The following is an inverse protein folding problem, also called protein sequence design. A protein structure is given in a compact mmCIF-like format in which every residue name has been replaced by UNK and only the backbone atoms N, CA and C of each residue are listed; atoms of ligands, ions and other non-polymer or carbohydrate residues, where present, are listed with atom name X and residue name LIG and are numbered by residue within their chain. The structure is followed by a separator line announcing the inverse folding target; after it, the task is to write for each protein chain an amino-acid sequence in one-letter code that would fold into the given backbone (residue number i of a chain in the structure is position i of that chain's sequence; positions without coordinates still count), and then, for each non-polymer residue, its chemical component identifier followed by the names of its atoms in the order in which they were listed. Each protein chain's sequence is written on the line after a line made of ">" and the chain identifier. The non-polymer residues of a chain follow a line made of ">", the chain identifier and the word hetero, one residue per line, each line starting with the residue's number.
data_IF_323467773108
#
_entry.id   IF_323467773108
#
_cell.length_a   1.000
_cell.length_b   1.000
_cell.length_c   1.000
_cell.angle_alpha   90.00
_cell.angle_beta   90.00
_cell.angle_gamma   90.00
#
_symmetry.space_group_name_H-M   'P 1'
#
loop_
_entity.id
_entity.type
_entity.pdbx_description
1 polymer ?
#
# COMPACT_ATOMS: atom_id res chain seq x y z
N UNK A 1 35.02 -62.26 0.21
CA UNK A 1 35.85 -61.40 0.99
C UNK A 1 37.34 -61.01 0.44
N UNK A 2 37.89 -59.64 0.52
CA UNK A 2 38.61 -59.29 -0.35
C UNK A 2 37.50 -58.72 -1.77
N UNK A 3 37.62 -57.55 -2.37
CA UNK A 3 38.03 -56.39 -2.18
C UNK A 3 37.26 -55.20 -1.95
N UNK A 4 37.53 -53.41 -2.13
CA UNK A 4 38.99 -53.03 -1.99
C UNK A 4 38.66 -51.54 -1.33
N UNK A 5 39.35 -50.64 -0.91
CA UNK A 5 39.35 -49.03 -0.58
C UNK A 5 39.14 -48.51 -2.04
N UNK A 6 38.66 -47.46 -2.26
CA UNK A 6 38.68 -46.08 -3.24
C UNK A 6 38.12 -45.01 -2.43
N UNK A 7 39.28 -44.46 -2.57
CA UNK A 7 39.18 -42.72 -2.20
C UNK A 7 38.63 -41.86 -3.09
N UNK A 8 37.68 -40.66 -3.08
CA UNK A 8 37.39 -39.63 -3.44
C UNK A 8 38.17 -38.65 -3.78
N UNK A 9 39.04 -38.04 -4.70
CA UNK A 9 39.78 -36.82 -4.57
C UNK A 9 38.72 -35.34 -4.70
N UNK A 10 38.94 -34.72 -4.60
CA UNK A 10 38.95 -33.24 -4.27
C UNK A 10 38.36 -32.93 -6.26
N UNK A 11 37.81 -31.52 -5.56
CA UNK A 11 37.48 -30.49 -6.37
C UNK A 11 37.10 -29.48 -5.59
N UNK A 12 37.96 -27.87 -5.45
CA UNK A 12 37.61 -27.37 -4.71
C UNK A 12 36.97 -25.92 -6.01
N UNK A 13 35.61 -25.72 -6.24
CA UNK A 13 35.56 -24.59 -7.21
C UNK A 13 36.09 -23.38 -6.68
N UNK A 14 36.90 -22.64 -7.16
CA UNK A 14 37.29 -21.22 -6.29
C UNK A 14 36.50 -20.21 -7.53
N UNK A 15 35.53 -19.53 -7.03
CA UNK A 15 34.71 -18.69 -7.91
C UNK A 15 35.20 -17.19 -7.92
N UNK A 16 36.06 -16.73 -8.68
CA UNK A 16 36.55 -15.55 -8.89
C UNK A 16 35.27 -14.76 -9.23
N UNK A 17 36.05 -13.31 -7.97
CA UNK A 17 34.79 -12.18 -8.01
C UNK A 17 35.45 -11.07 -9.48
N UNK A 18 34.08 -10.87 -9.75
CA UNK A 18 34.04 -9.82 -10.79
C UNK A 18 34.98 -8.47 -10.33
N UNK A 19 35.84 -7.53 -11.31
CA UNK A 19 36.41 -6.35 -10.89
C UNK A 19 35.17 -5.21 -11.12
N UNK A 20 34.79 -4.59 -10.18
CA UNK A 20 34.17 -3.37 -10.38
C UNK A 20 35.40 -2.17 -11.02
N UNK A 21 34.73 -1.95 -12.13
CA UNK A 21 35.95 -1.31 -13.07
C UNK A 21 34.82 0.23 -12.88
N UNK A 22 35.57 0.83 -12.29
CA UNK A 22 35.10 2.80 -12.00
C UNK A 22 34.71 3.48 -13.23
N UNK A 23 34.19 3.55 -13.28
CA UNK A 23 33.85 4.69 -14.94
C UNK A 23 33.42 5.96 -13.84
N UNK A 24 34.59 7.15 -13.75
CA UNK A 24 34.35 8.02 -13.78
C UNK A 24 33.77 9.07 -14.79
N UNK A 25 32.40 9.98 -14.47
CA UNK A 25 31.96 10.65 -16.07
C UNK A 25 32.24 12.17 -15.56
N UNK A 26 32.62 12.71 -16.41
CA UNK A 26 33.21 14.25 -16.20
C UNK A 26 31.74 14.72 -15.44
N UNK A 27 32.11 16.31 -14.90
CA UNK A 27 31.75 17.75 -14.32
C UNK A 27 31.70 18.52 -15.61
N UNK A 28 30.24 18.82 -16.50
CA UNK A 28 31.20 19.92 -17.23
C UNK A 28 29.68 20.67 -16.39
N UNK A 29 30.24 22.11 -15.98
CA UNK A 29 29.47 22.77 -15.81
C UNK A 29 28.87 23.39 -16.99
N UNK A 30 27.77 23.70 -16.74
CA UNK A 30 27.07 24.70 -17.83
C UNK A 30 26.01 25.93 -17.02
N UNK A 31 26.49 26.96 -16.85
CA UNK A 31 26.43 27.98 -16.85
C UNK A 31 25.42 28.78 -17.63
N UNK A 32 24.05 28.80 -17.55
CA UNK A 32 23.15 29.26 -18.48
C UNK A 32 22.83 30.96 -17.46
N UNK A 33 22.57 31.88 -18.52
CA UNK A 33 22.44 33.11 -17.96
C UNK A 33 21.01 33.52 -17.63
N UNK A 34 20.71 33.96 -16.78
CA UNK A 34 19.70 35.07 -15.97
C UNK A 34 19.75 36.25 -16.68
N UNK A 35 18.40 36.15 -17.61
CA UNK A 35 18.19 37.34 -18.39
C UNK A 35 16.98 37.90 -17.55
N UNK A 36 17.23 38.93 -16.74
CA UNK A 36 16.31 39.72 -15.86
C UNK A 36 15.69 40.35 -17.03
N UNK A 37 14.18 40.19 -17.12
CA UNK A 37 13.43 41.25 -17.76
C UNK A 37 12.54 42.19 -16.68
N UNK A 38 13.15 43.27 -16.27
CA UNK A 38 12.81 44.63 -15.64
C UNK A 38 11.03 44.74 -15.94
N UNK A 39 9.97 44.26 -15.21
CA UNK A 39 8.54 44.66 -15.68
C UNK A 39 8.54 46.63 -15.09
N UNK A 40 8.08 47.63 -15.50
CA UNK A 40 7.82 48.86 -15.13
C UNK A 40 6.63 48.44 -14.86
N UNK A 41 6.44 49.04 -12.92
CA UNK A 41 5.14 49.63 -12.69
C UNK A 41 4.66 51.12 -13.44
N UNK A 42 3.38 50.50 -14.23
CA UNK A 42 2.45 51.86 -14.43
C UNK A 42 1.18 51.92 -13.54
N UNK A 43 1.17 53.22 -13.81
CA UNK A 43 0.46 54.48 -12.28
C UNK A 43 -1.12 53.59 -12.53
N UNK A 44 -1.97 53.43 -11.37
CA UNK A 44 -3.59 53.80 -11.55
C UNK A 44 -3.83 54.69 -12.66
N UNK A 45 -5.12 54.05 -13.53
CA UNK A 45 -6.20 55.08 -13.54
C UNK A 45 -7.54 54.39 -13.04
N UNK A 46 -8.30 54.89 -12.15
CA UNK A 46 -9.55 54.29 -11.48
C UNK A 46 -10.31 55.12 -12.49
N UNK A 47 -11.23 53.97 -12.95
CA UNK A 47 -12.50 53.99 -13.59
C UNK A 47 -13.50 53.43 -12.54
N UNK A 48 -14.18 53.80 -12.76
CA UNK A 48 -15.82 52.78 -11.60
C UNK A 48 -16.45 51.87 -12.58
N UNK A 49 -16.22 50.49 -11.92
CA UNK A 49 -17.05 49.57 -12.36
C UNK A 49 -17.69 49.34 -11.18
N UNK A 50 -19.04 48.95 -11.09
CA UNK A 50 -19.73 48.71 -10.03
C UNK A 50 -19.45 47.05 -10.51
N UNK A 51 -19.22 46.50 -9.35
CA UNK A 51 -18.77 44.70 -9.27
C UNK A 51 -20.06 44.46 -8.59
N UNK A 52 -21.00 44.14 -8.66
CA UNK A 52 -22.14 43.70 -7.30
C UNK A 52 -22.31 42.33 -6.70
N UNK A 53 -20.99 42.39 -5.90
CA UNK A 53 -20.79 41.48 -5.36
C UNK A 53 -21.57 40.75 -4.58
N UNK A 54 -23.09 39.84 -4.86
CA UNK A 54 -23.85 39.04 -4.06
C UNK A 54 -23.32 37.40 -4.17
N UNK A 55 -23.80 36.93 -2.93
CA UNK A 55 -23.71 35.74 -3.01
C UNK A 55 -22.28 35.10 -2.85
N UNK A 56 -21.99 35.30 -1.68
CA UNK A 56 -22.18 33.75 -0.91
C UNK A 56 -20.88 32.53 -1.47
N UNK A 57 -20.06 32.11 -1.15
CA UNK A 57 -19.63 30.90 -1.18
C UNK A 57 -18.23 31.00 -0.08
N UNK A 58 -18.66 30.96 1.03
CA UNK A 58 -17.44 30.57 2.58
C UNK A 58 -16.91 29.42 2.07
N UNK A 59 -15.93 28.93 1.60
CA UNK A 59 -15.47 27.59 1.67
C UNK A 59 -15.53 27.15 3.09
N UNK A 60 -16.81 26.29 2.88
CA UNK A 60 -16.84 25.96 4.33
C UNK A 60 -16.57 24.94 5.00
N UNK A 61 -15.16 25.47 6.18
CA UNK A 61 -14.34 24.48 6.84
C UNK A 61 -14.59 22.89 7.00
N UNK A 62 -14.11 21.88 6.55
CA UNK A 62 -14.41 20.74 6.79
C UNK A 62 -15.11 20.04 8.24
N UNK A 63 -16.00 19.58 8.57
CA UNK A 63 -16.10 19.23 9.91
C UNK A 63 -14.94 17.84 10.22
N UNK A 64 -14.63 18.47 11.91
CA UNK A 64 -13.51 17.73 12.40
C UNK A 64 -13.20 16.50 12.23
N UNK A 65 -14.73 15.23 11.81
CA UNK A 65 -14.94 14.63 11.81
C UNK A 65 -14.47 13.80 10.34
N UNK A 66 -14.08 14.85 9.51
CA UNK A 66 -13.57 14.81 8.34
C UNK A 66 -12.53 14.66 8.25
N UNK A 67 -11.66 15.07 8.83
CA UNK A 67 -10.16 15.60 9.00
C UNK A 67 -9.39 14.42 9.94
N UNK A 68 -10.07 13.96 11.33
CA UNK A 68 -9.66 13.12 12.24
C UNK A 68 -10.85 12.13 12.76
N UNK A 69 -10.11 11.50 13.03
CA UNK A 69 -10.44 10.12 13.39
C UNK A 69 -10.52 9.89 15.13
N UNK A 70 -11.62 9.85 16.13
CA UNK A 70 -11.55 9.74 17.66
C UNK A 70 -11.08 8.34 17.89
N UNK A 71 -11.24 6.93 17.37
CA UNK A 71 -10.95 6.12 17.55
C UNK A 71 -9.44 5.92 17.24
N UNK A 72 -8.99 6.23 15.83
CA UNK A 72 -7.78 6.18 16.01
C UNK A 72 -7.41 7.39 15.05
N UNK A 73 -6.57 7.83 15.86
CA UNK A 73 -6.04 9.58 15.59
C UNK A 73 -4.47 9.26 14.77
N UNK A 74 -4.43 7.99 14.35
CA UNK A 74 -3.34 8.04 13.55
C UNK A 74 -3.47 7.85 11.80
N UNK A 75 -4.75 7.67 11.97
CA UNK A 75 -5.61 7.49 10.55
C UNK A 75 -5.78 8.91 9.82
N UNK A 76 -4.50 9.30 8.80
CA UNK A 76 -4.97 10.08 7.63
C UNK A 76 -6.10 10.17 6.41
N UNK A 77 -7.46 10.69 7.34
CA UNK A 77 -8.77 10.64 7.05
C UNK A 77 -9.26 10.94 5.59
N UNK A 78 -8.21 12.00 4.88
CA UNK A 78 -8.74 12.76 3.67
C UNK A 78 -7.75 11.44 2.89
N UNK A 79 -6.52 10.72 3.11
CA UNK A 79 -5.95 9.60 1.74
C UNK A 79 -7.39 8.71 2.52
N UNK A 80 -8.21 7.99 3.70
CA UNK A 80 -8.69 6.77 3.47
C UNK A 80 -9.59 7.40 2.32
N UNK A 81 -10.31 8.51 2.49
CA UNK A 81 -11.28 8.64 1.69
C UNK A 81 -10.90 9.12 -0.26
N UNK A 82 -10.03 9.26 -0.47
CA UNK A 82 -8.98 9.24 -1.16
C UNK A 82 -9.11 8.01 -1.97
N UNK A 83 -8.59 6.95 -0.99
CA UNK A 83 -8.56 5.36 -1.64
C UNK A 83 -9.96 5.06 -1.60
N UNK A 84 -10.91 4.85 -0.60
CA UNK A 84 -12.35 4.57 -0.84
C UNK A 84 -13.15 5.14 -2.21
N UNK A 85 -12.55 6.29 -2.73
CA UNK A 85 -13.12 6.79 -4.00
C UNK A 85 -12.57 6.03 -4.86
N UNK A 86 -11.09 5.57 -5.25
CA UNK A 86 -10.32 5.13 -5.86
C UNK A 86 -11.19 3.42 -6.19
N UNK A 87 -11.11 2.99 -4.63
CA UNK A 87 -11.69 1.50 -4.20
C UNK A 87 -13.10 1.23 -5.38
N UNK A 88 -13.86 1.98 -5.41
CA UNK A 88 -15.17 2.38 -6.53
C UNK A 88 -14.83 2.22 -8.24
N UNK A 89 -13.86 3.10 -8.87
CA UNK A 89 -13.26 3.15 -9.55
C UNK A 89 -12.85 1.76 -9.97
N UNK A 90 -12.39 1.11 -9.55
CA UNK A 90 -11.73 -0.29 -9.76
C UNK A 90 -12.32 -1.40 -9.37
N UNK A 91 -13.51 -0.89 -8.95
CA UNK A 91 -14.63 -2.02 -8.50
C UNK A 91 -15.72 -2.13 -9.73
N UNK A 92 -15.55 -0.82 -10.23
CA UNK A 92 -16.60 -0.37 -11.87
C UNK A 92 -16.11 -0.55 -13.00
N UNK A 93 -14.57 -0.71 -12.84
CA UNK A 93 -13.95 -0.70 -14.36
C UNK A 93 -13.65 -1.78 -15.05
N UNK A 94 -13.86 -3.15 -14.41
CA UNK A 94 -13.67 -4.70 -14.48
C UNK A 94 -11.98 -4.98 -14.15
N UNK A 95 -11.12 -4.11 -14.21
CA UNK A 95 -9.90 -4.11 -14.14
C UNK A 95 -9.20 -5.16 -12.81
N UNK A 96 -10.30 -5.58 -11.85
CA UNK A 96 -10.30 -6.44 -11.01
C UNK A 96 -10.40 -8.40 -11.63
N UNK A 97 -10.40 -8.18 -12.94
CA UNK A 97 -10.91 -9.87 -13.30
C UNK A 97 -10.24 -10.16 -14.18
N UNK A 98 -9.20 -9.73 -14.84
CA UNK A 98 -8.03 -9.98 -15.67
C UNK A 98 -6.49 -10.73 -14.85
N UNK A 99 -5.57 -10.54 -15.98
CA UNK A 99 -4.04 -11.11 -14.90
C UNK A 99 -4.15 -10.19 -13.50
N UNK A 100 -3.26 -11.77 -12.76
CA UNK A 100 -3.45 -10.94 -11.35
C UNK A 100 -2.70 -9.42 -10.70
N UNK A 101 -0.95 -10.04 -11.42
CA UNK A 101 -0.45 -8.41 -11.84
C UNK A 101 -0.89 -7.40 -11.92
N UNK A 102 -1.90 -7.14 -13.10
CA UNK A 102 -2.72 -6.00 -13.16
C UNK A 102 -3.69 -5.74 -12.36
N UNK A 103 -4.34 -6.70 -11.92
CA UNK A 103 -5.32 -6.18 -10.79
C UNK A 103 -4.89 -5.94 -9.33
N UNK A 104 -3.32 -6.38 -9.24
CA UNK A 104 -2.53 -5.72 -7.73
C UNK A 104 -1.67 -4.32 -8.05
N UNK A 105 -1.50 -4.33 -9.48
CA UNK A 105 -1.28 -2.80 -9.68
C UNK A 105 -2.39 -1.75 -9.56
N UNK A 106 -3.54 -2.53 -10.10
CA UNK A 106 -4.66 -1.64 -9.94
C UNK A 106 -5.46 -1.13 -8.34
N UNK A 107 -4.94 -2.49 -7.67
CA UNK A 107 -5.17 -2.79 -5.99
C UNK A 107 -4.40 -1.29 -5.13
N UNK A 108 -2.75 -1.38 -5.79
CA UNK A 108 -1.41 -0.65 -5.31
C UNK A 108 -2.00 1.15 -5.59
N UNK A 109 -2.39 0.88 -7.03
CA UNK A 109 -3.03 2.54 -7.51
C UNK A 109 -3.86 3.39 -6.48
N UNK A 110 -5.36 2.57 -6.53
CA UNK A 110 -6.51 2.81 -5.98
C UNK A 110 -5.61 3.00 -4.42
N UNK A 111 -4.72 1.98 -3.45
CA UNK A 111 -4.43 2.53 -2.40
C UNK A 111 -3.24 3.28 -2.35
N UNK A 112 -3.46 4.30 -3.14
CA UNK A 112 -2.09 5.32 -3.28
C UNK A 112 -0.57 4.98 -2.83
N UNK A 113 -0.28 3.74 -3.36
CA UNK A 113 1.08 3.17 -3.16
C UNK A 113 1.48 2.74 -4.88
N UNK A 114 2.76 2.78 -4.96
CA UNK A 114 3.25 2.86 -6.20
C UNK A 114 4.04 1.48 -6.57
N UNK A 115 3.78 0.88 -7.64
CA UNK A 115 4.50 -0.29 -7.93
C UNK A 115 5.72 -0.43 -7.85
N UNK A 116 6.69 -1.29 -6.74
CA UNK A 116 7.97 -1.10 -7.01
C UNK A 116 8.15 -2.65 -6.30
N UNK A 117 7.98 -3.69 -7.42
CA UNK A 117 8.80 -4.79 -7.00
C UNK A 117 9.86 -5.20 -6.77
N UNK A 118 11.00 -4.15 -7.30
CA UNK A 118 12.36 -4.75 -7.30
C UNK A 118 13.19 -3.36 -6.36
N UNK A 119 12.47 -3.01 -5.51
CA UNK A 119 13.17 -2.09 -4.67
C UNK A 119 13.91 -2.80 -3.32
N UNK A 120 14.67 -2.63 -3.23
CA UNK A 120 15.73 -2.70 -1.64
C UNK A 120 14.70 -2.78 -0.64
N UNK A 121 14.92 -3.69 0.67
CA UNK A 121 13.95 -3.95 2.10
C UNK A 121 14.32 -1.76 2.60
N UNK A 122 13.57 -1.75 2.91
CA UNK A 122 13.08 -0.10 3.54
C UNK A 122 13.18 0.86 2.61
N UNK A 123 13.52 0.48 1.40
CA UNK A 123 13.47 1.59 -0.13
C UNK A 123 11.85 1.60 -0.53
N UNK A 124 11.03 1.25 0.14
CA UNK A 124 9.80 1.58 -0.20
C UNK A 124 9.09 0.26 -1.42
N UNK A 125 9.94 -0.68 -1.03
CA UNK A 125 9.27 -2.21 -1.77
C UNK A 125 7.86 -2.77 -1.25
N UNK A 126 6.75 -2.84 -2.52
CA UNK A 126 6.02 -3.63 -2.50
C UNK A 126 5.47 -4.54 -3.06
N UNK A 127 6.36 -5.08 -3.44
CA UNK A 127 6.44 -6.80 -4.05
C UNK A 127 5.37 -7.58 -3.33
N UNK A 128 5.90 -7.76 -2.08
CA UNK A 128 4.86 -8.30 -1.15
C UNK A 128 3.61 -7.76 -1.08
N UNK A 129 3.26 -6.80 -1.07
CA UNK A 129 2.09 -6.11 -1.21
C UNK A 129 1.09 -7.01 -1.26
N UNK A 130 0.14 -7.50 -0.82
CA UNK A 130 -1.50 -8.13 -1.21
C UNK A 130 -0.32 -9.45 -2.05
N UNK A 131 0.47 -10.03 -1.82
CA UNK A 131 1.47 -11.00 -2.64
C UNK A 131 1.42 -11.99 -1.53
N UNK A 132 1.36 -12.20 -0.45
CA UNK A 132 1.35 -13.07 0.72
C UNK A 132 0.27 -13.21 1.53
N UNK A 133 0.18 -13.84 2.52
CA UNK A 133 -1.23 -13.84 3.33
C UNK A 133 -1.29 -13.25 4.49
N UNK A 134 -0.31 -12.00 4.51
CA UNK A 134 -0.18 -11.41 5.64
C UNK A 134 -0.35 -9.74 5.62
N UNK A 135 0.44 -9.05 4.74
CA UNK A 135 0.61 -7.90 3.75
C UNK A 135 -0.38 -7.08 3.01
N UNK A 136 -1.74 -7.42 3.73
CA UNK A 136 -3.11 -8.03 2.89
C UNK A 136 -3.84 -6.35 3.21
N UNK A 137 -3.10 -5.56 4.41
CA UNK A 137 -3.95 -4.62 5.17
C UNK A 137 -3.32 -2.95 4.39
N UNK A 138 -4.23 -2.47 3.65
CA UNK A 138 -3.84 -1.15 2.96
C UNK A 138 -4.13 -0.14 4.39
N UNK A 139 -3.10 0.36 4.96
CA UNK A 139 -3.48 1.56 6.02
C UNK A 139 -3.10 3.13 5.68
N UNK A 140 -3.70 3.60 5.86
CA UNK A 140 -3.45 4.97 5.54
C UNK A 140 -3.43 6.18 7.00
N UNK A 141 -2.11 6.55 7.13
CA UNK A 141 -1.35 7.01 8.12
C UNK A 141 -0.83 8.46 8.09
N UNK A 142 -1.21 9.46 9.12
CA UNK A 142 -0.47 10.75 9.37
C UNK A 142 1.04 10.70 9.42
N UNK A 143 1.34 11.34 8.88
CA UNK A 143 3.06 11.71 8.78
C UNK A 143 3.51 11.74 10.03
N UNK A 144 3.11 12.36 11.50
CA UNK A 144 3.81 12.08 12.13
C UNK A 144 3.54 10.80 13.05
N UNK A 145 3.03 9.90 12.33
CA UNK A 145 2.90 8.46 13.00
C UNK A 145 3.49 7.66 11.82
N UNK A 146 3.51 7.70 10.59
CA UNK A 146 4.21 6.79 9.61
C UNK A 146 5.92 6.76 10.07
N UNK A 147 6.77 7.39 11.10
CA UNK A 147 7.76 7.03 11.36
C UNK A 147 7.73 5.99 12.84
N UNK A 148 6.25 5.76 13.15
CA UNK A 148 6.05 4.43 14.45
C UNK A 148 7.23 3.35 14.40
N UNK A 149 7.55 2.65 14.66
CA UNK A 149 8.42 1.02 15.00
C UNK A 149 7.15 0.76 16.34
N UNK A 150 7.26 -0.51 15.84
CA UNK A 150 7.14 -1.60 16.46
C UNK A 150 7.45 -1.50 18.26
N UNK A 151 7.40 -1.76 19.53
CA UNK A 151 7.56 -1.74 20.20
C UNK A 151 7.86 -3.09 21.42
N UNK A 152 7.02 -4.22 20.47
CA UNK A 152 6.74 -5.23 21.11
C UNK A 152 4.77 -5.42 21.64
N UNK A 153 4.27 -4.45 21.43
CA UNK A 153 3.31 -4.62 21.53
C UNK A 153 2.45 -5.38 19.99
N UNK A 154 2.27 -5.16 19.18
CA UNK A 154 2.21 -6.31 18.01
C UNK A 154 3.18 -7.41 17.90
N UNK A 155 2.68 -8.65 18.38
CA UNK A 155 3.08 -10.15 18.57
C UNK A 155 3.65 -10.27 16.97
N UNK A 156 4.66 -11.55 16.75
CA UNK A 156 5.10 -11.75 15.62
C UNK A 156 5.57 -10.45 14.77
N UNK A 157 5.86 -9.45 15.14
CA UNK A 157 6.44 -8.47 14.37
C UNK A 157 7.99 -8.22 14.97
N UNK A 158 8.74 -7.52 14.38
CA UNK A 158 10.30 -7.21 14.69
C UNK A 158 10.13 -6.28 15.64
N UNK A 159 10.36 -5.61 16.62
CA UNK A 159 10.50 -4.38 17.69
C UNK A 159 11.39 -3.45 16.75
N UNK A 160 11.16 -2.03 16.48
CA UNK A 160 12.17 -1.47 16.30
C UNK A 160 11.96 -1.30 14.41
N UNK A 161 10.48 -2.01 13.59
CA UNK A 161 10.81 -1.65 12.27
C UNK A 161 10.38 -0.30 11.75
N UNK A 162 11.29 0.18 11.05
CA UNK A 162 11.70 1.78 10.89
C UNK A 162 10.68 1.58 9.04
N UNK A 163 9.47 1.79 9.31
CA UNK A 163 8.64 1.62 8.10
C UNK A 163 8.95 3.14 7.35
N UNK A 164 8.92 3.65 8.29
CA UNK A 164 8.56 5.20 7.81
C UNK A 164 9.67 5.78 6.35
N UNK A 165 11.00 5.40 5.87
CA UNK A 165 11.26 5.85 4.70
C UNK A 165 10.53 5.33 3.34
N UNK A 166 10.42 3.78 3.94
CA UNK A 166 9.48 3.04 2.79
C UNK A 166 8.30 3.26 2.56
N UNK A 167 7.40 4.58 3.37
CA UNK A 167 6.36 4.62 3.46
C UNK A 167 6.03 5.61 2.94
N UNK A 168 7.23 6.88 2.73
CA UNK A 168 7.21 7.94 1.94
C UNK A 168 7.73 7.94 0.63
N UNK A 169 8.67 6.71 0.14
CA UNK A 169 9.03 6.57 -0.85
C UNK A 169 8.08 5.64 -1.70
N UNK A 170 7.35 5.09 -1.06
CA UNK A 170 6.13 4.02 -1.86
C UNK A 170 4.93 5.13 -2.13
N UNK A 171 4.44 6.21 -1.83
CA UNK A 171 3.43 6.65 -1.47
C UNK A 171 2.90 7.64 -2.37
N UNK A 172 1.93 7.70 -2.96
CA UNK A 172 1.74 8.43 -3.97
C UNK A 172 0.92 9.57 -3.52
N UNK A 173 1.47 11.13 -3.97
CA UNK A 173 1.05 12.54 -3.30
C UNK A 173 -0.19 12.64 -3.26
N UNK A 174 -0.64 11.88 -4.44
CA UNK A 174 -2.22 12.93 -4.98
C UNK A 174 -3.28 12.32 -4.27
N UNK A 175 -3.01 11.67 -3.24
CA UNK A 175 -4.05 11.40 -2.19
C UNK A 175 -3.92 12.12 -0.83
N UNK A 176 -2.97 13.04 -1.11
CA UNK A 176 -2.83 14.41 0.35
C UNK A 176 -1.84 14.05 1.33
N UNK A 177 -1.79 14.35 2.20
CA UNK A 177 -1.19 14.14 3.17
C UNK A 177 -0.78 13.04 4.41
N UNK A 178 0.19 12.50 4.55
CA UNK A 178 -0.03 11.36 5.32
C UNK A 178 0.97 10.52 4.16
N UNK A 179 0.92 8.69 4.76
CA UNK A 179 1.20 7.96 3.76
C UNK A 179 0.53 7.00 3.71
N UNK A 180 0.21 5.79 2.31
CA UNK A 180 0.19 4.61 2.81
C UNK A 180 0.85 3.80 2.78
N UNK A 181 0.51 2.08 3.52
CA UNK A 181 0.86 1.17 3.39
C UNK A 181 0.23 -0.10 3.55
N UNK A 182 1.68 -1.57 3.08
CA UNK A 182 0.79 -2.94 3.56
C UNK A 182 1.16 -3.25 4.68
N UNK A 183 -0.04 -2.95 5.84
CA UNK A 183 0.37 -3.45 7.04
C UNK A 183 0.12 -4.86 6.69
N UNK A 184 0.61 -5.65 8.01
CA UNK A 184 0.60 -7.14 8.48
C UNK A 184 -0.51 -7.07 9.22
N UNK A 185 -1.61 -8.14 8.44
CA UNK A 185 -2.81 -8.42 9.41
C UNK A 185 -3.06 -9.35 10.61
N UNK A 186 -2.15 -10.07 10.86
CA UNK A 186 -1.93 -10.89 12.11
C UNK A 186 -2.22 -10.66 13.20
N UNK A 187 -3.15 -10.65 13.46
CA UNK A 187 -4.01 -10.14 14.94
C UNK A 187 -5.14 -9.89 14.40
N UNK A 188 -5.92 -9.70 13.45
CA UNK A 188 -7.00 -9.15 12.94
C UNK A 188 -8.50 -9.48 12.98
N UNK A 189 -7.86 -10.70 13.74
CA UNK A 189 -9.77 -11.68 14.11
C UNK A 189 -9.95 -11.54 15.63
N UNK A 190 -9.26 -10.54 16.09
CA UNK A 190 -9.43 -10.77 17.57
C UNK A 190 -10.28 -9.01 17.70
N UNK A 191 -11.23 -8.89 18.87
CA UNK A 191 -12.15 -7.86 18.85
C UNK A 191 -11.54 -6.96 20.32
N UNK A 192 -11.15 -5.68 20.06
CA UNK A 192 -10.86 -4.82 19.00
C UNK A 192 -9.28 -5.91 18.19
N UNK A 193 -9.52 -5.34 17.23
CA UNK A 193 -8.28 -6.08 15.82
C UNK A 193 -6.93 -5.66 16.90
N UNK A 194 -6.38 -6.54 16.55
CA UNK A 194 -4.38 -6.32 17.53
C UNK A 194 -3.63 -6.60 16.54
N UNK A 195 -3.71 -5.92 15.03
CA UNK A 195 -2.74 -5.92 14.08
C UNK A 195 -2.05 -4.81 13.73
N UNK A 196 -1.20 -4.99 12.80
CA UNK A 196 0.05 -3.59 12.70
C UNK A 196 -0.57 -2.03 12.23
N UNK A 197 -2.20 -1.99 11.45
CA UNK A 197 -2.87 -0.77 11.18
C UNK A 197 -3.13 -0.17 12.21
N UNK A 198 -3.98 -0.91 13.59
CA UNK A 198 -4.93 -0.69 14.76
C UNK A 198 -4.10 -0.72 15.86
N UNK A 199 -3.24 -0.84 15.73
CA UNK A 199 -2.02 -0.97 17.20
C UNK A 199 -0.86 0.00 17.11
N UNK A 200 0.20 0.01 15.83
CA UNK A 200 1.34 0.44 15.97
C UNK A 200 1.08 1.80 15.25
N UNK A 201 0.33 1.70 13.78
CA UNK A 201 -0.06 3.16 13.62
C UNK A 201 -1.27 3.87 14.12
N UNK A 202 -1.96 3.30 14.96
CA UNK A 202 -3.34 3.81 15.67
C UNK A 202 -4.59 4.25 14.32
N UNK A 203 -4.22 3.56 13.36
CA UNK A 203 -4.97 3.66 12.18
C UNK A 203 -6.43 2.59 11.80
N UNK A 204 -7.55 2.97 11.09
CA UNK A 204 -8.00 2.64 10.66
C UNK A 204 -7.55 1.69 9.47
N UNK A 205 -7.66 0.84 8.76
CA UNK A 205 -7.82 -0.07 7.27
C UNK A 205 -9.01 0.41 6.33
N UNK A 206 -7.55 1.25 5.55
CA UNK A 206 -8.80 2.00 4.17
C UNK A 206 -9.18 0.99 3.21
N UNK A 207 -8.58 -0.31 3.26
CA UNK A 207 -9.76 -1.60 2.55
C UNK A 207 -8.18 -2.91 3.13
N UNK A 208 -8.73 -4.17 3.21
CA UNK A 208 -8.03 -5.36 3.64
C UNK A 208 -8.56 -6.46 2.21
N UNK A 209 -7.64 -6.88 2.09
CA UNK A 209 -7.74 -7.61 1.12
C UNK A 209 -7.89 -9.40 1.62
N UNK A 210 -9.20 -9.88 1.02
CA UNK A 210 -9.56 -11.36 1.59
C UNK A 210 -9.66 -12.19 0.74
N UNK A 211 -8.81 -13.37 0.32
CA UNK A 211 -9.21 -14.16 -0.76
C UNK A 211 -10.59 -15.17 0.03
N UNK A 212 -11.33 -15.51 -1.43
CA UNK A 212 -12.80 -15.89 -0.85
C UNK A 212 -12.62 -17.65 -0.76
N UNK A 213 -13.21 -18.09 0.27
CA UNK A 213 -12.90 -19.44 0.47
C UNK A 213 -13.59 -20.68 -0.46
N UNK A 214 -13.58 -20.26 -1.40
CA UNK A 214 -14.05 -21.45 -2.47
C UNK A 214 -12.98 -22.68 -2.96
N UNK A 215 -13.54 -23.49 -3.65
CA UNK A 215 -12.28 -24.91 -3.59
C UNK A 215 -11.05 -24.01 -4.13
N UNK A 216 -11.27 -23.49 -5.17
CA UNK A 216 -9.84 -22.70 -5.52
C UNK A 216 -8.82 -21.95 -5.11
N UNK A 217 -9.88 -21.05 -4.62
CA UNK A 217 -9.14 -19.67 -4.07
C UNK A 217 -9.07 -18.89 -4.93
N UNK A 218 -10.05 -18.56 -5.89
CA UNK A 218 -9.44 -17.91 -7.00
C UNK A 218 -10.03 -16.41 -6.99
N UNK A 219 -10.79 -16.27 -6.26
CA UNK A 219 -11.78 -15.08 -6.15
C UNK A 219 -11.22 -14.26 -4.91
N UNK A 220 -11.39 -12.93 -4.70
CA UNK A 220 -11.10 -12.30 -3.36
C UNK A 220 -11.76 -10.83 -3.74
N UNK A 221 -11.72 -10.39 -1.96
CA UNK A 221 -12.84 -9.03 -1.63
C UNK A 221 -11.60 -7.94 -1.14
N UNK A 222 -12.04 -6.84 -1.32
CA UNK A 222 -11.51 -5.99 -0.38
C UNK A 222 -12.80 -5.47 0.24
N UNK A 223 -12.52 -5.48 1.93
CA UNK A 223 -13.32 -5.10 3.06
C UNK A 223 -12.93 -3.71 3.31
N UNK A 224 -13.50 -2.56 3.74
CA UNK A 224 -12.93 -1.77 4.55
C UNK A 224 -12.95 -2.14 5.76
N UNK A 225 -12.65 -1.12 7.37
CA UNK A 225 -12.35 -1.42 8.35
C UNK A 225 -13.36 -2.61 9.28
N UNK A 226 -14.40 -2.18 8.91
CA UNK A 226 -15.78 -2.63 9.42
C UNK A 226 -16.51 -3.69 8.89
N UNK A 227 -15.24 -4.02 8.10
CA UNK A 227 -15.77 -5.81 7.28
C UNK A 227 -16.66 -5.51 6.21
N UNK A 228 -17.32 -4.06 5.69
CA UNK A 228 -17.64 -4.24 4.84
C UNK A 228 -17.56 -4.51 3.31
N UNK A 229 -18.21 -5.23 2.20
CA UNK A 229 -17.59 -4.91 1.26
C UNK A 229 -17.47 -3.87 0.25
N UNK A 230 -16.11 -3.47 -0.07
CA UNK A 230 -15.90 -2.81 -1.03
C UNK A 230 -15.68 -2.75 -2.51
N UNK A 231 -15.04 -4.32 -2.81
CA UNK A 231 -15.10 -4.66 -4.26
C UNK A 231 -14.45 -5.74 -3.84
N UNK A 232 -14.56 -6.30 -5.27
CA UNK A 232 -14.36 -8.22 -6.00
C UNK A 232 -13.92 -8.25 -7.20
N UNK A 233 -12.99 -9.31 -7.01
CA UNK A 233 -11.95 -9.84 -7.96
C UNK A 233 -12.21 -11.03 -8.21
N UNK A 234 -11.83 -11.27 -9.65
CA UNK A 234 -11.67 -12.93 -10.10
C UNK A 234 -10.74 -12.65 -10.98
N UNK A 235 -9.32 -12.86 -10.52
CA UNK A 235 -8.04 -12.90 -12.10
C UNK A 235 -8.58 -14.45 -12.63
N UNK A 236 -7.89 -14.07 -13.39
CA UNK A 236 -8.13 -14.64 -15.04
C UNK A 236 -6.75 -15.89 -15.83
N UNK A 237 -6.00 -15.20 -15.14
CA UNK A 237 -4.19 -15.74 -16.03
C UNK A 237 -4.21 -17.57 -15.22
N UNK A 238 -4.98 -18.07 -14.36
CA UNK A 238 -5.05 -19.17 -14.03
C UNK A 238 -3.95 -19.06 -13.05
N UNK A 239 -4.31 -20.58 -11.97
CA UNK A 239 -3.63 -20.90 -10.47
C UNK A 239 -2.04 -20.24 -10.52
N UNK A 240 -1.64 -20.89 -11.66
CA UNK A 240 -0.06 -20.61 -11.39
C UNK A 240 0.42 -18.99 -11.40
N UNK A 241 -0.17 -17.92 -11.46
CA UNK A 241 0.25 -17.02 -11.44
C UNK A 241 -0.84 -15.94 -10.75
N UNK A 242 -1.71 -16.82 -10.04
CA UNK A 242 -2.35 -15.86 -8.60
C UNK A 242 -0.88 -16.23 -7.37
N UNK A 243 -1.21 -15.27 -6.47
CA UNK A 243 -0.48 -15.73 -5.01
C UNK A 243 -0.68 -17.60 -4.70
N UNK A 244 0.52 -18.28 -4.23
CA UNK A 244 0.21 -19.47 -3.72
C UNK A 244 -0.46 -20.28 -3.08
N UNK A 245 -1.05 -21.25 -3.44
CA UNK A 245 -2.16 -21.27 -2.92
C UNK A 245 -2.38 -21.76 -1.75
N UNK A 246 -1.46 -21.84 -0.92
CA UNK A 246 -1.00 -21.31 0.62
C UNK A 246 -1.43 -20.41 1.25
N UNK A 247 -0.59 -19.25 0.32
CA UNK A 247 -0.51 -17.75 0.98
C UNK A 247 -1.94 -17.42 0.58
N UNK A 248 -3.02 -17.66 0.05
CA UNK A 248 -4.48 -17.30 -0.23
C UNK A 248 -5.30 -18.14 0.85
N UNK A 249 -5.12 -19.86 0.94
CA UNK A 249 -6.03 -20.08 2.15
C UNK A 249 -4.90 -19.66 3.83
N UNK A 250 -3.77 -19.38 3.88
CA UNK A 250 -3.32 -18.79 5.12
C UNK A 250 -4.08 -17.06 5.45
N UNK A 251 -4.36 -17.04 4.15
CA UNK A 251 -4.98 -15.27 4.51
C UNK A 251 -6.31 -15.36 4.67
N UNK A 252 -7.24 -16.52 4.28
CA UNK A 252 -8.71 -16.51 4.55
C UNK A 252 -8.35 -16.70 6.23
N UNK A 253 -7.90 -17.73 6.27
CA UNK A 253 -7.42 -18.68 7.84
C UNK A 253 -7.11 -17.52 8.64
N UNK A 254 -6.28 -16.57 8.82
CA UNK A 254 -6.01 -15.52 10.28
C UNK A 254 -7.25 -14.48 10.76
N UNK A 255 -8.14 -14.36 9.33
CA UNK A 255 -9.69 -13.42 9.26
C UNK A 255 -10.83 -14.40 9.88
N UNK A 256 -10.79 -15.92 9.59
CA UNK A 256 -12.25 -16.65 9.64
C UNK A 256 -12.37 -16.48 11.59
N UNK A 257 -13.69 -16.01 11.54
CA UNK A 257 -14.59 -15.78 12.65
C UNK A 257 -14.63 -14.21 12.96
N UNK A 258 -14.16 -13.32 12.28
CA UNK A 258 -14.06 -12.07 12.14
C UNK A 258 -15.01 -11.08 11.27
N UNK A 259 -15.32 -10.03 11.88
CA UNK A 259 -15.80 -9.05 10.81
C UNK A 259 -14.93 -9.19 9.30
N UNK A 260 -13.61 -9.20 8.62
CA UNK A 260 -13.72 -9.24 7.68
C UNK A 260 -13.57 -10.72 6.82
N UNK A 261 -14.20 -11.47 7.71
CA UNK A 261 -14.58 -13.11 6.54
C UNK A 261 -15.37 -12.63 6.23
N UNK A 262 -16.47 -12.15 6.71
CA UNK A 262 -17.99 -12.04 6.60
C UNK A 262 -18.44 -11.98 4.96
N UNK A 263 -17.85 -11.19 4.36
CA UNK A 263 -18.12 -10.82 2.98
C UNK A 263 -17.43 -12.00 2.12
N UNK A 264 -16.28 -12.83 2.50
CA UNK A 264 -15.63 -13.70 1.40
C UNK A 264 -16.47 -14.49 1.89
N UNK A 265 -17.00 -15.09 3.32
CA UNK A 265 -17.82 -16.24 2.93
C UNK A 265 -19.04 -15.92 2.69
N UNK A 266 -19.71 -15.32 2.67
CA UNK A 266 -20.61 -15.11 2.08
C UNK A 266 -20.88 -15.37 0.33
N UNK A 267 -19.45 -15.06 -0.29
CA UNK A 267 -19.57 -15.00 -1.55
C UNK A 267 -19.19 -16.45 -1.90
N UNK A 268 -18.60 -17.25 -1.02
CA UNK A 268 -17.96 -18.77 -1.40
C UNK A 268 -19.55 -19.39 -0.77
N UNK A 269 -20.32 -19.31 -0.34
CA UNK A 269 -21.75 -19.70 0.01
C UNK A 269 -22.56 -19.76 -1.53
N UNK A 270 -22.12 -18.45 -2.52
CA UNK A 270 -22.87 -18.10 -3.71
C UNK A 270 -22.60 -18.38 -4.88
N UNK A 271 -21.07 -19.71 -4.59
CA UNK A 271 -20.46 -20.26 -5.99
C UNK A 271 -20.77 -21.68 -5.85
#
# INVERSE_FOLDING_TARGET
>A
MHLSQLAAASLIASASLPQVSSFALSRSNFISQISLLSFAAQSSNASGTECNASSTDKEATPPLSQMYDAQYPGTAVQRLKGVHERVKVIAADGTLNGPWEEARRRILWAGGLRDLPDAAPGAGYTGHSFNDWNHVDLTTMNDEIADNQNDGSVKGIAVGNRLGNGIRVASLPELGSGGSWSTCAMGCNQDPPNDVAHIQFRSRIAFKLVWVPNEQYDTFVLVDDDGKLLAKGKPSDGPDALPHLRERMMNFKIMEGSKYASAAEQIAKEA
#
